data_IF_998927830526
#
_entry.id   IF_998927830526
#
_cell.length_a   1.000
_cell.length_b   1.000
_cell.length_c   1.000
_cell.angle_alpha   90.00
_cell.angle_beta   90.00
_cell.angle_gamma   90.00
#
_symmetry.space_group_name_H-M   'P 1'
#
loop_
_entity.id
_entity.type
_entity.pdbx_description
1 polymer ?
#
# COMPACT_ATOMS: atom_id res chain seq x y z
N UNK A 1 4.60 16.58 -1.97
CA UNK A 1 5.87 15.85 -1.87
C UNK A 1 6.77 15.18 -1.21
N UNK A 2 7.50 14.83 -1.85
CA UNK A 2 8.41 13.52 -1.40
C UNK A 2 9.28 13.60 -0.23
N UNK A 3 9.19 12.59 0.68
CA UNK A 3 10.16 12.57 1.60
C UNK A 3 11.47 11.44 1.51
N UNK A 4 12.57 11.54 1.23
CA UNK A 4 13.07 10.23 1.43
C UNK A 4 13.64 9.87 2.81
N UNK A 5 13.23 8.63 3.37
CA UNK A 5 13.33 8.12 4.83
C UNK A 5 14.73 8.16 4.96
N UNK A 6 14.81 8.22 6.40
CA UNK A 6 16.01 8.43 7.05
C UNK A 6 16.60 7.35 6.98
N UNK A 7 17.94 6.74 7.40
CA UNK A 7 18.92 5.75 7.12
C UNK A 7 18.29 4.36 8.20
N UNK A 8 17.51 4.58 9.06
CA UNK A 8 17.13 3.87 10.23
C UNK A 8 15.65 3.04 9.83
N UNK A 9 15.04 3.80 8.57
CA UNK A 9 13.66 3.21 8.09
C UNK A 9 13.52 3.21 6.95
N UNK A 10 15.03 3.27 5.66
CA UNK A 10 15.25 3.17 4.50
C UNK A 10 14.28 1.92 4.24
N UNK A 11 14.71 0.29 4.78
CA UNK A 11 14.33 -1.29 4.88
C UNK A 11 13.07 -1.19 4.88
N UNK A 12 12.60 -0.54 5.73
CA UNK A 12 11.00 -0.28 6.10
C UNK A 12 10.13 0.82 5.28
N UNK A 13 10.41 1.60 5.42
CA UNK A 13 9.40 2.64 4.35
C UNK A 13 10.12 3.00 2.79
N UNK A 14 9.25 2.72 1.95
CA UNK A 14 9.16 2.45 0.53
C UNK A 14 8.88 3.84 0.38
N UNK A 15 7.90 4.55 0.93
CA UNK A 15 7.52 5.99 0.67
C UNK A 15 6.92 6.56 1.52
N UNK A 16 7.05 7.93 2.09
CA UNK A 16 6.54 8.74 3.08
C UNK A 16 6.58 10.42 2.11
N UNK A 17 4.80 10.43 1.22
CA UNK A 17 4.79 11.41 1.00
C UNK A 17 3.64 12.83 2.11
N UNK A 18 3.89 13.99 1.64
CA UNK A 18 2.89 14.87 2.10
C UNK A 18 1.81 15.21 1.24
N UNK A 19 0.73 15.36 1.58
CA UNK A 19 -0.18 15.66 0.69
C UNK A 19 -1.35 16.81 1.18
N UNK A 20 -1.04 18.06 0.43
CA UNK A 20 -2.63 19.18 0.46
C UNK A 20 -3.19 19.63 -0.29
N UNK A 21 -4.92 19.53 -0.04
CA UNK A 21 -5.34 20.07 -1.16
C UNK A 21 -6.46 21.28 -0.31
N UNK A 22 -7.00 21.69 -1.19
CA UNK A 22 -8.03 22.55 -0.57
C UNK A 22 -9.22 22.23 -1.80
N UNK A 23 -9.94 21.95 -2.22
CA UNK A 23 -10.76 21.37 -3.57
C UNK A 23 -11.99 21.97 -3.18
N UNK A 24 -12.88 22.43 -3.80
CA UNK A 24 -14.06 23.37 -4.14
C UNK A 24 -14.98 22.01 -4.73
N UNK A 25 -14.20 21.31 -5.54
CA UNK A 25 -15.22 19.93 -6.30
C UNK A 25 -14.76 18.80 -5.61
N UNK A 26 -15.54 17.45 -5.81
CA UNK A 26 -15.40 16.68 -4.86
C UNK A 26 -14.19 15.64 -6.08
N UNK A 27 -12.87 15.30 -5.20
CA UNK A 27 -11.92 15.18 -6.19
C UNK A 27 -11.94 12.74 -5.66
N UNK A 28 -12.91 12.57 -6.84
CA UNK A 28 -12.58 10.94 -6.74
C UNK A 28 -11.40 10.40 -7.13
N UNK A 29 -11.11 9.26 -6.84
CA UNK A 29 -9.84 8.64 -6.77
C UNK A 29 -10.16 6.48 -6.73
N UNK A 30 -10.05 5.93 -7.68
CA UNK A 30 -9.43 4.64 -7.16
C UNK A 30 -8.04 4.87 -6.85
N UNK A 31 -8.28 3.74 -5.20
CA UNK A 31 -6.88 3.27 -4.67
C UNK A 31 -7.04 1.94 -4.72
N UNK A 32 -5.87 1.40 -4.96
CA UNK A 32 -5.61 -0.54 -5.57
C UNK A 32 -4.65 -0.61 -4.73
N UNK A 33 -4.70 -2.11 -4.06
CA UNK A 33 -3.86 -2.75 -3.36
C UNK A 33 -2.15 -2.72 -3.92
N UNK A 34 -1.04 -2.42 -3.23
CA UNK A 34 0.16 -2.38 -3.90
C UNK A 34 0.72 -3.68 -3.23
N UNK A 35 0.56 -4.48 -2.75
CA UNK A 35 1.38 -5.33 -1.90
C UNK A 35 1.56 -4.50 -0.40
N UNK A 36 1.56 -3.35 -0.27
CA UNK A 36 2.18 -2.53 1.18
C UNK A 36 0.74 -2.21 2.22
N UNK A 37 2.05 -2.44 3.71
CA UNK A 37 0.53 -1.33 4.20
C UNK A 37 0.88 0.01 4.03
N UNK A 38 -0.21 0.97 4.46
CA UNK A 38 -0.30 2.01 3.96
C UNK A 38 -0.83 2.80 5.53
N UNK A 39 -0.19 3.61 5.90
CA UNK A 39 -0.38 4.33 7.17
C UNK A 39 -0.80 6.07 6.62
N UNK A 40 -2.10 6.45 6.47
CA UNK A 40 -2.36 7.67 6.79
C UNK A 40 -2.28 8.56 7.74
N UNK A 41 -2.09 9.50 7.69
CA UNK A 41 -2.07 10.42 9.02
C UNK A 41 -2.71 12.15 8.29
N UNK A 42 -4.30 12.02 8.89
CA UNK A 42 -4.63 13.13 8.61
C UNK A 42 -4.65 14.54 9.50
N UNK A 43 -5.07 15.40 8.93
CA UNK A 43 -5.71 16.58 9.13
C UNK A 43 -6.75 17.51 8.42
N UNK A 44 -7.61 18.06 8.65
CA UNK A 44 -8.55 18.63 8.14
C UNK A 44 -9.50 17.80 8.23
N UNK A 45 -10.53 18.21 6.78
CA UNK A 45 -11.64 17.41 6.19
C UNK A 45 -11.16 15.93 6.13
N UNK A 46 -12.20 14.65 6.20
CA UNK A 46 -12.20 13.71 6.47
C UNK A 46 -12.25 13.05 4.59
N UNK A 47 -11.61 11.95 4.38
CA UNK A 47 -11.59 11.36 3.07
C UNK A 47 -12.85 10.23 2.92
N UNK A 48 -13.99 10.51 2.23
CA UNK A 48 -14.42 9.70 2.40
C UNK A 48 -14.09 8.05 1.31
N UNK A 49 -14.32 6.95 2.02
CA UNK A 49 -14.04 5.64 1.60
C UNK A 49 -14.96 4.78 0.93
N UNK A 50 -14.99 4.37 0.27
CA UNK A 50 -16.01 3.07 -0.05
C UNK A 50 -15.05 1.74 -0.74
N UNK A 51 -15.68 0.61 0.26
CA UNK A 51 -14.93 -0.42 -0.90
C UNK A 51 -15.71 -1.34 -2.22
N UNK A 52 -14.95 -1.23 -3.29
CA UNK A 52 -15.51 -1.82 -4.14
C UNK A 52 -15.85 -3.30 -4.21
N UNK A 53 -14.92 -4.20 -3.67
CA UNK A 53 -15.74 -5.74 -3.14
C UNK A 53 -15.25 -6.18 -2.28
N UNK A 54 -16.14 -6.24 -1.44
CA UNK A 54 -17.39 -6.20 -1.46
C UNK A 54 -17.90 -4.58 -1.48
N UNK A 55 -18.79 -4.80 -2.22
CA UNK A 55 -19.18 -3.06 -2.39
C UNK A 55 -19.55 -2.60 -0.78
N UNK A 56 -19.64 -1.67 -0.37
CA UNK A 56 -19.77 -0.87 1.12
C UNK A 56 -19.65 0.43 1.36
N UNK A 57 -20.95 0.99 2.09
CA UNK A 57 -21.19 2.54 1.98
C UNK A 57 -19.76 3.15 2.46
N UNK A 58 -20.36 4.18 2.02
CA UNK A 58 -18.94 5.31 1.93
C UNK A 58 -18.73 5.78 3.83
N UNK A 59 -17.96 5.44 4.29
CA UNK A 59 -17.27 6.03 5.42
C UNK A 59 -15.92 6.84 5.79
N UNK A 60 -16.52 7.53 6.76
CA UNK A 60 -15.17 9.04 6.82
C UNK A 60 -14.10 8.32 7.20
N UNK A 61 -12.82 8.99 7.41
CA UNK A 61 -11.56 8.49 7.97
C UNK A 61 -10.57 9.71 8.02
N UNK A 62 -10.40 10.17 9.01
CA UNK A 62 -9.38 11.32 9.05
C UNK A 62 -8.04 10.37 8.81
N UNK A 63 -7.50 10.02 9.49
CA UNK A 63 -6.19 9.07 9.84
C UNK A 63 -6.61 7.55 9.78
N UNK A 64 -5.80 6.67 9.18
CA UNK A 64 -6.19 5.57 8.99
C UNK A 64 -5.06 4.54 8.67
N UNK A 65 -5.07 3.01 8.62
CA UNK A 65 -4.47 2.17 7.98
C UNK A 65 -5.05 1.32 7.24
N UNK A 66 -4.28 0.48 6.33
CA UNK A 66 -4.69 -0.48 5.22
C UNK A 66 -3.77 -1.30 4.84
N UNK A 67 -4.70 -2.56 5.03
CA UNK A 67 -3.42 -3.56 4.99
C UNK A 67 -2.92 -4.00 3.71
N UNK A 68 -1.93 -4.79 3.60
CA UNK A 68 -0.96 -4.92 2.42
C UNK A 68 -2.34 -6.10 1.33
N UNK A 69 -3.55 -6.29 1.72
CA UNK A 69 -3.97 -6.76 0.58
C UNK A 69 -5.61 -6.66 0.82
N UNK A 70 -5.65 -5.09 0.89
CA UNK A 70 -6.84 -4.29 1.12
C UNK A 70 -7.81 -4.71 -0.43
N UNK A 71 -8.73 -4.65 -0.10
CA UNK A 71 -9.87 -4.67 -1.66
C UNK A 71 -9.93 -2.86 -2.15
N UNK A 72 -9.88 -2.84 -3.62
CA UNK A 72 -10.13 -1.56 -4.29
C UNK A 72 -11.07 -0.74 -3.49
N UNK A 73 -10.42 0.19 -2.76
CA UNK A 73 -11.24 1.35 -2.57
C UNK A 73 -11.48 2.73 -3.52
N UNK A 74 -12.81 2.99 -3.57
CA UNK A 74 -13.14 4.21 -3.83
C UNK A 74 -12.74 5.57 -2.91
N UNK A 75 -12.07 6.31 -3.26
CA UNK A 75 -12.19 7.32 -2.15
C UNK A 75 -12.40 9.26 -3.02
N UNK A 76 -13.33 9.81 -1.99
CA UNK A 76 -13.55 11.04 -2.46
C UNK A 76 -13.05 12.04 -1.41
N UNK A 77 -12.78 13.25 -1.90
CA UNK A 77 -12.01 14.63 -0.73
C UNK A 77 -12.88 15.66 -1.15
N UNK A 78 -13.48 15.84 -0.40
CA UNK A 78 -13.69 17.67 -0.45
C UNK A 78 -13.08 18.63 0.25
N UNK A 79 -13.29 20.23 0.39
CA UNK A 79 -12.72 20.82 1.72
C UNK A 79 -11.09 20.80 1.42
N UNK A 80 -10.48 21.41 2.46
CA UNK A 80 -9.36 21.41 2.83
C UNK A 80 -8.68 19.99 3.99
N UNK A 81 -7.84 19.39 3.28
CA UNK A 81 -7.32 18.51 3.77
C UNK A 81 -5.66 18.47 3.88
N UNK A 82 -4.86 18.46 4.80
CA UNK A 82 -3.36 18.04 5.02
C UNK A 82 -3.48 16.54 5.62
N UNK A 83 -2.18 15.72 5.00
CA UNK A 83 -2.09 14.32 5.47
C UNK A 83 -0.56 14.12 4.95
N UNK A 84 -0.64 12.90 5.65
CA UNK A 84 1.00 12.32 5.49
C UNK A 84 0.39 11.05 4.86
N UNK A 85 0.85 10.38 3.44
CA UNK A 85 0.80 9.00 3.28
C UNK A 85 2.16 8.24 3.39
N UNK A 86 2.02 7.27 4.28
CA UNK A 86 3.73 6.06 4.21
C UNK A 86 3.20 5.19 3.99
N UNK A 87 4.12 4.45 3.06
CA UNK A 87 3.98 2.83 2.45
C UNK A 87 4.97 2.29 3.17
N UNK A 88 4.75 1.38 4.04
CA UNK A 88 5.53 0.75 4.74
C UNK A 88 5.73 -1.00 4.32
N UNK A 89 6.47 -1.27 4.03
CA UNK A 89 7.03 -3.14 3.88
C UNK A 89 6.35 -4.02 4.67
N UNK A 90 5.36 -4.70 4.08
CA UNK A 90 4.44 -5.55 5.13
C UNK A 90 5.13 -6.47 6.44
N UNK A 91 6.37 -6.76 5.91
CA UNK A 91 7.55 -7.40 7.16
C UNK A 91 7.95 -6.35 8.26
N UNK A 92 8.30 -5.34 7.37
CA UNK A 92 8.12 -3.85 8.88
C UNK A 92 7.20 -3.45 9.58
N UNK A 93 5.77 -3.80 8.99
CA UNK A 93 4.90 -2.70 9.36
C UNK A 93 3.86 -3.73 11.00
N UNK A 94 4.54 -4.73 11.03
CA UNK A 94 4.55 -5.28 12.29
C UNK A 94 5.38 -4.86 13.61
N UNK A 95 6.95 -4.55 13.34
CA UNK A 95 7.85 -4.11 13.81
C UNK A 95 7.41 -2.58 14.67
N UNK A 96 6.90 -2.08 13.53
CA UNK A 96 6.49 -0.34 13.13
C UNK A 96 5.29 -0.21 14.47
N UNK A 97 4.07 -0.56 13.81
CA UNK A 97 2.90 -0.43 14.35
C UNK A 97 2.02 -1.75 15.30
N UNK A 98 3.20 -2.50 15.41
CA UNK A 98 2.51 -3.93 16.51
C UNK A 98 2.13 -4.54 15.27
N UNK A 99 2.07 -6.15 15.93
CA UNK A 99 1.67 -7.48 15.31
C UNK A 99 0.08 -7.64 14.93
N UNK A 100 -0.85 -6.70 15.54
CA UNK A 100 -2.56 -6.83 14.81
C UNK A 100 -2.34 -6.01 13.68
N UNK A 101 -1.16 -5.21 13.59
CA UNK A 101 -1.04 -4.86 11.51
C UNK A 101 -1.49 -5.86 10.80
N UNK A 102 -0.93 -7.07 11.32
CA UNK A 102 -1.19 -8.55 10.59
C UNK A 102 -2.56 -9.00 10.08
N UNK A 103 -3.47 -8.75 10.99
CA UNK A 103 -4.61 -8.92 11.10
C UNK A 103 -5.26 -8.35 10.55
N UNK A 104 -5.11 -6.86 9.98
CA UNK A 104 -5.70 -5.76 9.15
C UNK A 104 -6.56 -6.56 8.10
N UNK A 105 -8.09 -6.55 8.18
CA UNK A 105 -8.52 -7.47 7.02
C UNK A 105 -8.59 -6.37 5.86
N UNK A 106 -9.44 -6.47 4.90
CA UNK A 106 -9.34 -6.02 3.62
C UNK A 106 -10.19 -4.36 3.55
N UNK A 107 -10.41 -3.81 4.49
CA UNK A 107 -11.03 -2.34 4.91
C UNK A 107 -9.74 -1.81 5.81
N UNK A 108 -10.25 -0.35 5.41
CA UNK A 108 -9.62 0.41 5.85
C UNK A 108 -10.04 0.67 7.69
N UNK A 109 -8.87 0.67 8.57
CA UNK A 109 -9.20 0.93 9.77
C UNK A 109 -8.95 2.50 10.58
N UNK A 110 -10.02 2.77 11.25
CA UNK A 110 -9.73 4.02 11.61
C UNK A 110 -8.18 4.07 12.59
N UNK A 111 -7.15 4.94 12.36
CA UNK A 111 -5.51 4.32 13.24
C UNK A 111 -5.71 5.11 14.29
N UNK A 112 -7.01 6.08 15.17
CA UNK A 112 -7.56 6.08 16.73
C UNK A 112 -7.70 4.55 17.42
N UNK A 113 -8.92 3.81 16.07
CA UNK A 113 -8.86 2.06 16.87
C UNK A 113 -7.97 1.79 16.95
N UNK A 114 -6.82 1.45 16.34
CA UNK A 114 -5.47 0.73 16.19
C UNK A 114 -4.08 1.02 16.91
N UNK A 115 -4.09 2.89 17.06
CA UNK A 115 -2.83 2.84 18.12
C UNK A 115 -3.21 3.55 19.17
N UNK A 116 -4.91 4.26 19.42
CA UNK A 116 -5.45 4.83 20.36
C UNK A 116 -4.82 6.20 20.51
N UNK A 117 -4.84 6.99 21.35
CA UNK A 117 -4.33 8.30 22.16
C UNK A 117 -2.74 8.57 21.28
N UNK A 118 -2.08 7.68 20.82
CA UNK A 118 -0.71 8.23 20.02
C UNK A 118 -1.42 8.29 18.74
N UNK A 119 -2.09 8.26 17.62
CA UNK A 119 -2.89 7.99 16.61
C UNK A 119 -3.17 9.98 17.19
N UNK A 120 -4.09 10.14 17.78
CA UNK A 120 -4.24 11.40 18.04
C UNK A 120 -3.62 12.63 18.10
N UNK A 121 -2.43 12.19 19.30
CA UNK A 121 -1.33 13.33 19.57
C UNK A 121 -0.30 13.17 18.21
N UNK A 122 -0.23 12.15 17.13
CA UNK A 122 0.37 12.28 16.19
C UNK A 122 -0.27 13.56 14.79
N UNK A 123 -1.65 13.51 14.81
CA UNK A 123 -2.40 14.03 14.32
C UNK A 123 -2.50 15.55 14.52
N UNK A 124 -2.48 15.77 15.92
CA UNK A 124 -2.24 17.38 16.81
C UNK A 124 -1.20 18.25 16.54
N UNK A 125 0.17 16.81 16.53
CA UNK A 125 1.35 17.39 16.53
C UNK A 125 1.42 18.02 14.83
N UNK A 126 1.21 17.19 14.14
CA UNK A 126 1.04 17.30 12.76
C UNK A 126 0.35 18.99 12.43
N UNK A 127 -0.78 18.63 12.59
CA UNK A 127 -1.52 20.26 12.78
C UNK A 127 -1.05 21.66 13.28
N UNK A 128 -0.07 21.11 13.94
CA UNK A 128 0.52 22.31 15.15
C UNK A 128 1.85 22.92 13.74
N UNK A 129 2.15 21.80 13.09
CA UNK A 129 3.48 22.46 12.61
C UNK A 129 3.62 23.01 10.98
N UNK A 130 4.08 24.27 10.25
CA UNK A 130 3.43 24.92 9.49
C UNK A 130 4.33 24.54 8.76
N UNK A 131 5.53 23.76 8.43
CA UNK A 131 6.78 23.39 7.65
C UNK A 131 6.55 21.39 7.53
N UNK A 132 6.49 21.32 5.65
CA UNK A 132 6.82 19.61 5.70
C UNK A 132 7.86 19.01 6.23
N UNK A 133 8.72 19.93 5.88
CA UNK A 133 10.11 19.22 6.80
C UNK A 133 10.08 18.70 8.65
N UNK A 134 9.21 19.57 8.84
CA UNK A 134 8.89 19.29 10.55
C UNK A 134 7.93 18.85 10.30
N UNK A 135 6.89 18.09 9.74
CA UNK A 135 6.09 17.55 9.74
C UNK A 135 6.70 15.75 9.13
N UNK A 136 7.35 15.46 8.56
CA UNK A 136 7.96 14.52 7.92
C UNK A 136 8.83 14.25 9.27
N UNK A 137 9.79 14.95 9.84
CA UNK A 137 10.45 14.55 11.26
C UNK A 137 9.51 14.20 12.13
N UNK A 138 8.58 14.42 12.33
CA UNK A 138 7.51 14.10 13.06
C UNK A 138 7.09 12.60 13.13
N UNK A 139 7.18 12.66 12.06
CA UNK A 139 7.06 10.72 11.62
C UNK A 139 7.63 10.18 11.71
N UNK A 140 8.57 10.32 11.25
CA UNK A 140 9.70 9.64 10.77
C UNK A 140 10.14 8.96 12.26
N UNK A 141 10.50 10.37 13.96
CA UNK A 141 10.41 10.19 14.80
C UNK A 141 9.44 9.02 15.43
N UNK A 142 7.87 9.27 15.49
CA UNK A 142 6.99 8.51 15.58
C UNK A 142 7.88 7.33 14.65
N UNK A 143 7.95 6.79 13.90
CA UNK A 143 8.18 5.44 13.24
C UNK A 143 9.19 4.84 13.65
N UNK A 144 10.30 5.67 14.18
CA UNK A 144 11.94 4.86 14.89
C UNK A 144 11.46 4.68 16.06
N UNK A 145 10.35 5.60 16.81
CA UNK A 145 10.40 5.69 18.35
C UNK A 145 9.51 4.03 18.33
N UNK A 146 8.86 3.66 17.44
CA UNK A 146 7.83 2.89 17.38
C UNK A 146 8.47 1.42 16.95
N UNK A 147 9.48 1.40 16.26
CA UNK A 147 10.36 0.13 15.89
C UNK A 147 11.29 -0.48 16.81
N UNK A 148 11.94 0.54 17.60
CA UNK A 148 12.78 0.40 18.31
C UNK A 148 12.33 -0.48 20.06
N UNK A 149 10.52 -0.32 20.01
CA UNK A 149 10.55 -1.13 21.34
C UNK A 149 9.23 -2.28 20.60
N UNK A 150 9.97 -2.45 19.46
CA UNK A 150 9.44 -4.01 18.93
C UNK A 150 10.14 -5.18 19.68
N UNK A 151 9.81 -6.47 20.20
CA UNK A 151 10.54 -7.26 20.62
C UNK A 151 10.78 -8.32 20.10
N UNK A 152 10.54 -8.11 18.99
CA UNK A 152 9.90 -9.73 17.78
C UNK A 152 10.29 -9.21 16.22
N UNK A 153 11.28 -8.48 15.73
CA UNK A 153 11.92 -8.44 14.42
C UNK A 153 11.49 -9.46 13.64
N UNK A 154 11.13 -8.75 12.20
CA UNK A 154 10.76 -9.96 10.92
C UNK A 154 11.90 -10.38 10.65
N UNK A 155 11.81 -12.10 10.53
CA UNK A 155 13.20 -13.04 9.57
C UNK A 155 13.87 -12.61 9.02
N UNK A 156 14.84 -12.50 8.52
CA UNK A 156 15.33 -11.94 7.54
C UNK A 156 15.65 -12.80 6.42
N UNK A 157 15.42 -14.72 6.36
CA UNK A 157 14.85 -15.03 5.24
C UNK A 157 13.41 -14.36 4.77
N UNK A 158 12.27 -13.78 5.74
CA UNK A 158 11.26 -13.75 4.91
C UNK A 158 11.56 -12.13 4.53
N UNK A 159 12.17 -11.38 5.12
CA UNK A 159 12.27 -10.03 4.59
C UNK A 159 13.40 -10.19 3.02
N UNK A 160 14.24 -10.98 3.27
CA UNK A 160 14.85 -11.75 1.49
C UNK A 160 13.93 -11.82 0.65
N UNK A 161 13.45 -12.68 1.46
CA UNK A 161 11.74 -13.16 0.28
C UNK A 161 11.14 -12.25 -0.52
N UNK A 162 10.94 -11.04 0.66
CA UNK A 162 10.51 -10.41 0.36
C UNK A 162 10.19 -9.13 -0.78
N UNK A 163 11.91 -8.87 -0.68
CA UNK A 163 12.57 -8.09 -1.73
C UNK A 163 12.91 -9.17 -2.64
N UNK A 164 13.19 -9.84 -3.30
CA UNK A 164 13.27 -11.17 -4.35
C UNK A 164 11.81 -11.12 -4.83
N UNK A 165 11.01 -11.04 -4.18
CA UNK A 165 9.07 -11.03 -4.84
C UNK A 165 8.95 -9.54 -5.48
N UNK A 166 10.12 -8.48 -4.93
CA UNK A 166 9.68 -7.09 -5.20
C UNK A 166 10.50 -7.16 -6.76
N UNK A 167 12.08 -7.19 -6.18
CA UNK A 167 13.31 -7.28 -7.57
C UNK A 167 12.53 -8.05 -8.53
N UNK A 168 11.89 -9.00 -8.82
CA UNK A 168 11.56 -9.66 -9.53
C UNK A 168 10.16 -9.22 -10.40
N UNK A 169 9.77 -8.61 -9.76
CA UNK A 169 8.22 -7.72 -10.05
C UNK A 169 7.34 -8.80 -9.48
N UNK A 170 7.32 -9.50 -9.40
CA UNK A 170 6.32 -11.10 -8.95
C UNK A 170 6.28 -12.43 -9.87
N UNK A 171 7.65 -12.22 -10.28
CA UNK A 171 7.93 -13.41 -11.20
C UNK A 171 8.44 -14.41 -10.92
N UNK A 172 9.07 -14.54 -9.21
CA UNK A 172 9.34 -15.67 -8.93
C UNK A 172 8.53 -16.38 -8.80
N UNK A 173 8.94 -17.76 -9.03
CA UNK A 173 7.68 -18.66 -8.24
C UNK A 173 8.37 -19.14 -6.87
N UNK A 174 6.92 -18.63 -6.52
CA UNK A 174 7.24 -19.62 -4.79
C UNK A 174 7.96 -20.28 -4.04
N UNK A 175 7.72 -21.77 -4.73
CA UNK A 175 8.55 -22.91 -4.53
C UNK A 175 10.03 -23.05 -4.80
N UNK A 176 10.49 -21.68 -5.40
CA UNK A 176 11.70 -21.49 -5.59
C UNK A 176 12.65 -20.45 -4.75
N UNK A 177 11.48 -19.98 -4.25
CA UNK A 177 11.91 -19.01 -2.44
C UNK A 177 12.15 -20.05 -1.55
N UNK A 178 11.03 -21.51 -1.50
CA UNK A 178 11.18 -21.65 0.02
C UNK A 178 12.20 -22.71 -0.58
N UNK A 179 12.88 -23.30 -1.48
CA UNK A 179 13.88 -24.02 -1.79
C UNK A 179 15.03 -23.41 -1.69
N UNK A 180 15.17 -21.88 -2.03
CA UNK A 180 16.33 -21.47 -1.48
C UNK A 180 16.74 -21.16 -0.20
N UNK A 181 15.72 -20.96 0.64
CA UNK A 181 15.63 -21.23 2.15
C UNK A 181 15.99 -22.71 2.49
N UNK A 182 16.14 -23.91 2.03
CA UNK A 182 15.78 -25.02 2.45
C UNK A 182 14.79 -25.14 3.55
N UNK A 183 13.63 -24.59 3.18
CA UNK A 183 12.24 -24.67 3.81
C UNK A 183 11.43 -25.45 3.14
N UNK A 184 10.62 -26.38 3.84
CA UNK A 184 9.10 -27.04 2.97
C UNK A 184 8.35 -25.62 2.56
N UNK A 185 7.59 -26.01 1.34
CA UNK A 185 6.88 -25.04 0.59
C UNK A 185 5.75 -24.56 1.81
N UNK A 186 5.27 -25.48 2.40
CA UNK A 186 4.64 -25.04 3.93
C UNK A 186 5.13 -24.28 5.18
N UNK A 187 5.81 -24.68 5.05
CA UNK A 187 6.67 -23.72 6.50
C UNK A 187 6.72 -22.34 5.74
N UNK A 188 7.51 -22.17 4.26
CA UNK A 188 7.80 -21.02 3.81
C UNK A 188 6.44 -20.00 3.76
N UNK A 189 4.98 -20.78 3.15
CA UNK A 189 4.00 -19.81 3.27
C UNK A 189 3.66 -19.59 4.51
N UNK A 190 3.52 -20.54 5.52
CA UNK A 190 3.12 -19.99 6.94
C UNK A 190 4.05 -18.76 7.90
N UNK A 191 5.37 -19.20 7.99
CA UNK A 191 6.14 -17.89 8.41
C UNK A 191 6.01 -16.87 7.19
N UNK A 192 5.82 -16.75 6.22
CA UNK A 192 5.54 -15.48 5.19
C UNK A 192 4.78 -14.91 5.85
N UNK A 193 3.55 -15.65 5.43
CA UNK A 193 2.12 -14.85 6.40
C UNK A 193 2.05 -14.63 7.68
N UNK A 194 2.66 -15.08 8.20
CA UNK A 194 2.62 -14.48 9.93
C UNK A 194 3.45 -13.50 10.02
N UNK A 195 4.42 -13.25 9.45
CA UNK A 195 5.41 -12.06 9.07
C UNK A 195 4.73 -10.97 8.44
N UNK A 196 3.99 -10.89 7.51
CA UNK A 196 3.39 -10.22 6.66
C UNK A 196 2.24 -9.80 6.35
N UNK A 197 1.00 -10.75 7.18
CA UNK A 197 -0.19 -10.80 7.09
C UNK A 197 -0.72 -11.28 5.53
N UNK A 198 0.16 -11.36 4.02
CA UNK A 198 -0.23 -12.05 3.22
C UNK A 198 -0.01 -13.23 2.89
N UNK A 199 -0.13 -13.88 2.10
CA UNK A 199 0.45 -15.18 1.36
C UNK A 199 1.46 -14.29 0.45
N UNK A 200 2.52 -15.79 0.10
CA UNK A 200 3.27 -15.27 -1.21
C UNK A 200 3.23 -15.20 -2.13
N UNK A 201 2.31 -15.93 -2.84
CA UNK A 201 1.73 -15.77 -3.93
C UNK A 201 0.54 -14.48 -4.48
N UNK A 202 0.20 -14.15 -2.62
CA UNK A 202 -1.15 -12.68 -3.58
C UNK A 202 0.40 -11.49 -3.00
N UNK A 203 1.40 -11.85 -2.59
CA UNK A 203 2.45 -10.55 -2.68
C UNK A 203 2.91 -10.58 -3.89
N UNK A 204 3.24 -11.82 -4.54
CA UNK A 204 3.77 -11.86 -6.21
C UNK A 204 2.90 -11.04 -7.25
N UNK A 205 1.54 -11.55 -6.96
CA UNK A 205 0.02 -11.06 -7.42
C UNK A 205 0.00 -9.66 -7.70
N UNK A 206 0.36 -8.77 -6.38
CA UNK A 206 0.14 -7.45 -6.64
C UNK A 206 1.48 -6.69 -6.70
N UNK A 207 2.84 -7.52 -7.19
CA UNK A 207 3.95 -6.77 -7.95
C UNK A 207 3.44 -6.54 -9.32
N UNK A 208 2.99 -7.54 -9.65
CA UNK A 208 2.79 -8.10 -11.14
C UNK A 208 1.22 -6.83 -11.33
N UNK A 209 0.32 -6.71 -10.75
CA UNK A 209 -0.63 -5.53 -10.91
C UNK A 209 0.05 -4.38 -10.68
N UNK A 210 1.14 -3.76 -9.64
CA UNK A 210 2.15 -2.76 -9.96
C UNK A 210 2.79 -2.48 -11.71
N UNK A 211 3.40 -3.48 -11.57
CA UNK A 211 4.07 -3.93 -13.22
C UNK A 211 3.00 -3.38 -13.97
N UNK A 212 1.74 -3.88 -14.34
CA UNK A 212 0.71 -3.59 -15.45
C UNK A 212 0.84 -2.20 -15.00
N UNK A 213 -0.02 -1.60 -13.85
CA UNK A 213 -0.61 -0.58 -13.95
C UNK A 213 0.46 0.19 -14.75
N UNK A 214 1.48 -0.13 -14.16
CA UNK A 214 2.40 1.11 -14.47
C UNK A 214 2.62 1.30 -16.19
N UNK A 215 2.90 -0.42 -16.93
CA UNK A 215 2.86 -0.35 -18.39
C UNK A 215 2.14 0.32 -18.90
N UNK A 216 0.27 0.40 -18.41
CA UNK A 216 -0.74 1.10 -18.75
C UNK A 216 -0.87 2.24 -18.68
N UNK A 217 -0.32 2.96 -18.04
CA UNK A 217 0.19 4.60 -17.67
C UNK A 217 1.20 5.15 -18.74
N UNK A 218 2.44 4.55 -18.61
CA UNK A 218 3.58 4.81 -19.25
C UNK A 218 3.45 4.54 -20.83
N UNK A 219 2.75 3.63 -21.44
CA UNK A 219 2.64 2.97 -22.48
C UNK A 219 0.95 3.12 -22.64
N UNK A 220 0.29 4.11 -23.20
CA UNK A 220 -1.37 4.06 -23.22
C UNK A 220 -1.70 3.18 -24.19
N UNK A 221 -1.26 2.91 -25.40
CA UNK A 221 -1.83 2.25 -26.42
C UNK A 221 -1.11 0.95 -26.68
N UNK A 222 -0.46 0.64 -25.44
CA UNK A 222 0.18 -0.56 -25.83
C UNK A 222 -1.00 -1.95 -25.90
N UNK A 223 -0.90 -2.94 -26.47
CA UNK A 223 -1.94 -3.85 -26.62
C UNK A 223 -2.16 -4.54 -25.12
N UNK A 224 -3.06 -4.84 -24.43
CA UNK A 224 -3.24 -5.72 -23.00
C UNK A 224 -3.18 -7.14 -23.13
N UNK A 225 -2.92 -7.83 -24.79
CA UNK A 225 -2.34 -9.19 -24.86
C UNK A 225 -0.42 -8.96 -24.40
N UNK A 226 0.20 -7.95 -25.43
CA UNK A 226 1.40 -7.84 -25.09
C UNK A 226 1.52 -7.29 -23.11
N UNK A 227 0.93 -6.74 -22.38
CA UNK A 227 0.64 -6.27 -21.31
C UNK A 227 1.28 -7.62 -19.97
N UNK A 228 -0.04 -8.06 -20.54
CA UNK A 228 -0.61 -9.80 -19.98
C UNK A 228 1.00 -10.41 -20.54
N UNK A 229 1.18 -10.71 -21.42
CA UNK A 229 2.87 -11.46 -21.64
C UNK A 229 3.95 -11.00 -20.61
N UNK A 230 4.30 -9.67 -21.16
CA UNK A 230 5.40 -8.78 -20.35
C UNK A 230 5.10 -8.85 -18.44
N UNK A 231 3.72 -9.54 -18.19
CA UNK A 231 3.77 -9.10 -16.71
C UNK A 231 3.86 -11.08 -16.59
N UNK A 232 3.74 -11.75 -17.34
CA UNK A 232 3.81 -13.41 -16.86
C UNK A 232 2.10 -13.71 -16.78
N UNK A 233 1.49 -13.28 -16.99
CA UNK A 233 0.09 -13.62 -17.27
C UNK A 233 -0.13 -14.74 -18.23
N UNK A 234 -0.68 -15.79 -17.51
CA UNK A 234 -0.88 -17.12 -18.54
C UNK A 234 -1.50 -16.52 -20.35
N UNK A 235 -2.57 -15.71 -20.34
CA UNK A 235 -3.25 -14.88 -21.58
C UNK A 235 -3.46 -13.72 -20.69
N UNK A 236 -4.00 -12.93 -22.21
CA UNK A 236 -4.87 -12.05 -21.56
C UNK A 236 -6.00 -12.03 -20.89
N UNK A 237 -6.83 -13.11 -21.05
CA UNK A 237 -8.46 -13.08 -20.13
C UNK A 237 -8.14 -13.53 -18.83
N UNK A 238 -6.82 -14.02 -18.25
CA UNK A 238 -6.38 -14.30 -17.19
C UNK A 238 -5.61 -12.89 -16.81
N UNK A 239 -5.22 -12.06 -17.37
CA UNK A 239 -4.62 -11.07 -16.77
C UNK A 239 -5.71 -9.92 -16.66
N UNK A 240 -6.53 -10.02 -17.21
CA UNK A 240 -8.34 -9.05 -17.33
C UNK A 240 -8.45 -9.33 -16.09
N UNK A 241 -9.28 -10.70 -15.61
CA UNK A 241 -9.62 -11.16 -14.96
C UNK A 241 -9.16 -10.82 -13.13
N UNK A 242 -7.41 -10.96 -13.58
CA UNK A 242 -6.77 -10.38 -12.09
C UNK A 242 -6.81 -9.41 -11.54
N UNK A 243 -6.74 -8.56 -12.99
CA UNK A 243 -6.61 -7.06 -12.62
C UNK A 243 -7.66 -6.36 -11.65
N UNK A 244 -9.02 -6.66 -12.73
CA UNK A 244 -10.16 -6.02 -11.86
C UNK A 244 -10.64 -7.13 -11.05
N UNK A 245 -10.25 -7.92 -10.44
CA UNK A 245 -10.33 -8.76 -8.86
C UNK A 245 -8.97 -7.80 -8.18
N UNK A 246 -8.45 -7.53 -8.43
CA UNK A 246 -7.21 -6.41 -7.61
C UNK A 246 -7.53 -4.91 -7.77
N UNK A 247 -7.69 -4.65 -9.06
CA UNK A 247 -8.05 -3.08 -9.58
C UNK A 247 -9.31 -2.46 -8.94
N UNK A 248 -10.42 -3.38 -9.00
CA UNK A 248 -11.72 -3.36 -8.95
C UNK A 248 -12.53 -2.40 -10.31
N UNK A 249 -11.63 -2.41 -11.52
CA UNK A 249 -12.34 -2.13 -12.72
C UNK A 249 -11.31 -3.31 -13.72
N UNK A 250 -11.99 -2.91 -15.14
CA UNK A 250 -10.97 -3.93 -16.23
C UNK A 250 -10.12 -2.90 -16.67
N UNK A 251 -8.67 -3.11 -17.46
CA UNK A 251 -7.22 -2.82 -17.72
C UNK A 251 -7.69 -1.37 -18.39
N UNK A 252 -8.76 -1.40 -19.42
CA UNK A 252 -9.64 -0.79 -20.18
C UNK A 252 -9.87 0.53 -19.88
N UNK A 253 -10.86 0.17 -18.63
CA UNK A 253 -11.33 1.00 -17.63
C UNK A 253 -10.35 1.87 -17.10
N UNK A 254 -9.55 1.32 -16.70
CA UNK A 254 -8.62 1.44 -15.92
C UNK A 254 -7.54 2.67 -16.78
N UNK A 255 -7.12 2.15 -17.83
CA UNK A 255 -6.59 3.13 -19.04
C UNK A 255 -7.36 4.65 -19.22
N UNK A 256 -8.72 4.32 -19.24
CA UNK A 256 -9.64 5.63 -19.10
C UNK A 256 -9.30 6.44 -17.83
N UNK A 257 -9.44 5.96 -17.20
CA UNK A 257 -9.54 6.21 -15.55
C UNK A 257 -8.38 7.84 -15.78
N UNK A 258 -7.14 7.24 -16.29
CA UNK A 258 -5.92 7.84 -16.28
C UNK A 258 -5.52 8.79 -17.13
N UNK A 259 -6.26 8.50 -18.31
CA UNK A 259 -6.69 9.70 -19.50
C UNK A 259 -7.34 10.91 -18.90
N UNK A 260 -8.56 10.61 -18.02
CA UNK A 260 -9.17 11.53 -17.79
C UNK A 260 -8.23 12.82 -16.47
N UNK A 261 -7.43 12.18 -16.21
CA UNK A 261 -6.39 12.87 -15.07
C UNK A 261 -6.75 12.97 -13.73
N UNK A 262 -7.73 11.37 -13.98
CA UNK A 262 -7.56 10.72 -12.28
C UNK A 262 -6.62 10.15 -12.01
N UNK A 263 -5.49 11.12 -11.30
CA UNK A 263 -4.45 10.49 -10.97
C UNK A 263 -3.93 9.09 -10.12
N UNK A 264 -3.98 7.75 -10.77
CA UNK A 264 -3.91 6.56 -9.81
C UNK A 264 -2.51 6.95 -9.60
N UNK A 265 -2.53 6.17 -7.72
CA UNK A 265 -1.43 6.52 -6.84
C UNK A 265 -0.42 5.18 -7.46
N UNK A 266 -1.05 4.41 -8.59
CA UNK A 266 -0.13 3.08 -9.27
C UNK A 266 0.95 4.12 -10.31
N UNK A 267 0.44 5.19 -10.61
CA UNK A 267 1.39 5.39 -11.83
C UNK A 267 2.67 6.77 -11.68
N UNK A 268 2.50 7.04 -10.06
CA UNK A 268 3.56 8.30 -9.64
C UNK A 268 4.98 7.51 -9.34
N UNK A 269 6.31 7.57 -9.62
CA UNK A 269 7.43 7.28 -10.02
C UNK A 269 7.77 7.49 -8.04
#
# INVERSE_FOLDING_TARGET
MMHPSGAVLKDAVERCQGFSANLREPLRRLEVARGRVVLVIGCGDPLLMASCEPVRPWRRYSSFLVGADHAPLLTEHRGTRLCIDVGLAPWAAGEILGEGVREIGRQPVPLEAFLGRKAERLAESLAQVCTWQARFSLVERFLVQSRKQTRQPARGEIRWAWEMIERTGGRIAVTALSRRLGWSHRHFVACFRAHTGICPKAAARHMRLVRAARMLAREPDMDLGMVASRCEFADQSHFTREFHRLAGCAPGAYRRFLEIGATSPLTRP
#
